data_IF_621210669824
#
_entry.id   IF_621210669824
#
_cell.length_a   1.000
_cell.length_b   1.000
_cell.length_c   1.000
_cell.angle_alpha   90.00
_cell.angle_beta   90.00
_cell.angle_gamma   90.00
#
_symmetry.space_group_name_H-M   'P 1'
#
loop_
_entity.id
_entity.type
_entity.pdbx_description
1 polymer ?
#
# COMPACT_ATOMS: atom_id res chain seq x y z
N UNK A 1 15.50 46.86 36.37
CA UNK A 1 16.35 45.89 36.06
C UNK A 1 16.06 45.52 34.76
N UNK A 2 16.22 46.08 33.32
CA UNK A 2 15.52 45.98 32.29
C UNK A 2 15.86 44.21 31.49
N UNK A 3 15.19 43.91 31.24
CA UNK A 3 14.79 42.28 30.87
C UNK A 3 15.34 42.36 29.35
N UNK A 4 17.05 41.77 28.95
CA UNK A 4 17.64 41.85 27.80
C UNK A 4 16.20 41.04 26.67
N UNK A 5 15.52 41.05 25.64
CA UNK A 5 14.91 40.98 24.85
C UNK A 5 15.78 40.49 24.01
N UNK A 6 16.02 39.03 23.96
CA UNK A 6 16.43 37.49 23.38
C UNK A 6 16.03 37.86 21.90
N UNK A 7 17.17 38.46 20.45
CA UNK A 7 16.78 38.60 19.64
C UNK A 7 16.61 37.55 19.04
N UNK A 8 15.49 37.00 18.46
CA UNK A 8 15.83 35.91 18.10
C UNK A 8 16.32 36.07 16.32
N UNK A 9 17.43 35.34 16.47
CA UNK A 9 18.09 35.18 14.94
C UNK A 9 17.21 34.87 14.25
N UNK A 10 17.12 35.71 13.30
CA UNK A 10 16.30 35.48 11.83
C UNK A 10 16.90 34.76 10.67
N UNK A 11 17.01 33.40 10.65
CA UNK A 11 17.37 32.66 9.87
C UNK A 11 17.78 33.59 8.38
N UNK A 12 19.06 33.46 7.95
CA UNK A 12 18.80 34.31 6.61
C UNK A 12 18.28 33.90 5.46
N UNK A 13 17.00 34.56 5.07
CA UNK A 13 16.34 34.58 4.54
C UNK A 13 16.97 35.07 2.49
N UNK A 14 18.13 33.99 2.22
CA UNK A 14 18.42 34.35 0.65
C UNK A 14 18.89 32.98 0.19
N UNK A 15 19.00 32.14 0.79
CA UNK A 15 19.03 30.64 0.26
C UNK A 15 17.83 30.26 -1.22
N UNK A 16 17.86 30.28 -2.29
CA UNK A 16 16.91 29.35 -2.90
C UNK A 16 17.12 27.76 -2.23
N UNK A 17 16.30 27.44 -1.30
CA UNK A 17 16.87 25.68 -1.08
C UNK A 17 16.45 25.00 -1.63
N UNK A 18 17.15 24.34 -2.00
CA UNK A 18 16.71 23.05 -3.04
C UNK A 18 16.74 22.28 -2.25
N UNK A 19 16.16 21.34 -2.43
CA UNK A 19 15.65 19.86 -1.77
C UNK A 19 15.75 18.44 -2.40
N UNK A 20 15.11 17.23 -1.93
CA UNK A 20 15.17 15.86 -3.00
C UNK A 20 14.29 15.70 -1.63
N UNK A 21 12.97 15.08 -2.45
CA UNK A 21 12.19 14.01 -2.39
C UNK A 21 12.25 12.75 -2.39
N UNK A 22 12.46 11.65 -1.32
CA UNK A 22 12.48 10.40 -1.49
C UNK A 22 10.86 10.07 -1.62
N UNK A 23 10.51 9.31 -2.31
CA UNK A 23 8.94 8.51 -2.25
C UNK A 23 9.43 6.97 -2.41
N UNK A 24 8.82 6.50 -1.42
CA UNK A 24 8.72 5.33 -1.01
C UNK A 24 7.57 4.98 -0.88
N UNK A 25 7.47 4.39 -2.58
CA UNK A 25 6.36 3.61 -3.11
C UNK A 25 5.83 1.90 -2.94
N UNK A 26 5.47 2.14 -1.98
CA UNK A 26 4.95 0.61 -2.00
C UNK A 26 3.53 -0.12 -1.69
N UNK A 27 3.41 -1.03 -2.01
CA UNK A 27 1.80 -2.15 -2.18
C UNK A 27 1.12 -1.37 -1.07
N UNK A 28 1.38 -1.54 0.15
CA UNK A 28 1.15 -1.46 1.68
C UNK A 28 1.15 -0.04 2.03
N UNK A 29 2.19 1.13 2.04
CA UNK A 29 2.25 2.30 2.69
C UNK A 29 3.00 3.39 1.43
N UNK A 30 2.61 4.48 1.92
CA UNK A 30 3.92 5.24 1.25
C UNK A 30 4.36 5.86 1.66
N UNK A 31 5.29 6.34 1.84
CA UNK A 31 6.48 7.74 2.89
C UNK A 31 6.96 8.11 2.09
N UNK A 32 7.00 9.37 2.36
CA UNK A 32 7.58 10.79 1.81
C UNK A 32 8.31 11.12 3.14
N UNK A 33 9.89 11.39 2.24
CA UNK A 33 10.86 12.12 3.33
C UNK A 33 11.44 13.10 2.56
N UNK A 34 11.61 14.52 2.69
CA UNK A 34 12.25 15.50 2.15
C UNK A 34 13.60 15.41 2.85
N UNK A 35 14.31 15.86 2.21
CA UNK A 35 15.99 15.96 2.38
C UNK A 35 16.52 17.02 1.83
N UNK A 36 17.77 17.52 2.50
CA UNK A 36 18.69 18.49 1.88
C UNK A 36 19.31 17.68 0.69
N UNK A 37 20.40 18.39 -0.40
CA UNK A 37 21.21 17.98 -1.21
C UNK A 37 22.21 16.82 -0.62
N UNK A 38 22.02 17.31 0.66
CA UNK A 38 23.55 16.33 1.49
C UNK A 38 22.43 14.99 2.12
N UNK A 39 21.80 14.86 2.18
CA UNK A 39 20.60 13.87 2.36
C UNK A 39 20.10 14.10 4.10
N UNK A 40 20.54 14.97 4.84
CA UNK A 40 19.86 14.95 6.01
C UNK A 40 18.34 15.36 5.57
N UNK A 41 17.43 14.66 6.47
CA UNK A 41 16.04 14.81 6.58
C UNK A 41 15.43 15.84 6.89
N UNK A 42 14.68 16.79 6.91
CA UNK A 42 14.06 18.04 7.30
C UNK A 42 12.64 17.49 7.32
N UNK A 43 11.97 17.06 6.99
CA UNK A 43 10.19 16.51 7.23
C UNK A 43 10.19 15.02 6.52
N UNK A 44 9.16 14.51 7.69
CA UNK A 44 8.63 13.27 6.67
C UNK A 44 7.65 12.77 7.18
N UNK A 45 6.65 12.45 5.97
CA UNK A 45 5.13 11.79 6.45
C UNK A 45 5.02 10.62 5.57
N UNK A 46 3.92 9.93 6.34
CA UNK A 46 3.02 8.57 5.89
C UNK A 46 2.18 8.59 5.61
N UNK A 47 1.47 8.09 4.71
CA UNK A 47 -0.06 7.57 4.42
C UNK A 47 -0.24 6.53 6.16
N UNK A 48 0.00 6.39 6.92
CA UNK A 48 -0.18 6.07 8.47
C UNK A 48 -0.41 7.22 9.08
N UNK A 49 0.81 8.06 8.84
CA UNK A 49 1.22 9.14 10.14
C UNK A 49 -0.43 10.67 9.38
N UNK A 50 -0.62 10.71 8.64
CA UNK A 50 -1.71 11.15 7.80
C UNK A 50 -2.55 10.41 8.34
N UNK A 51 -2.88 9.57 9.14
CA UNK A 51 -4.70 8.81 9.58
C UNK A 51 -5.20 8.08 9.30
N UNK A 52 -4.52 7.47 8.12
CA UNK A 52 -5.18 6.29 7.42
C UNK A 52 -4.73 4.83 7.98
N UNK A 53 -5.27 4.37 8.38
CA UNK A 53 -5.50 2.64 8.97
C UNK A 53 -5.58 1.91 8.19
N UNK A 54 -5.11 0.39 8.04
CA UNK A 54 -5.83 -0.80 7.28
C UNK A 54 -5.34 -0.60 6.28
N UNK A 55 -6.37 -1.19 5.33
CA UNK A 55 -6.42 -1.59 3.50
C UNK A 55 -6.41 -0.14 3.15
N UNK A 56 -6.53 0.93 3.70
CA UNK A 56 -6.92 2.55 3.79
C UNK A 56 -5.35 3.46 2.79
N UNK A 57 -4.20 2.63 3.82
CA UNK A 57 -2.93 3.13 3.37
C UNK A 57 -2.44 3.01 2.24
N UNK A 58 -2.82 2.24 1.56
CA UNK A 58 -2.34 1.67 0.26
C UNK A 58 -2.76 2.55 -0.87
N UNK A 59 -3.87 3.46 -0.56
CA UNK A 59 -4.70 4.16 -1.50
C UNK A 59 -3.72 5.24 -2.25
N UNK A 60 -3.98 5.66 -3.61
CA UNK A 60 -3.67 6.90 -3.98
C UNK A 60 -3.45 8.16 -3.48
N UNK A 61 -5.09 8.18 -2.90
CA UNK A 61 -5.57 9.27 -1.25
C UNK A 61 -4.81 9.71 -0.92
N UNK A 62 -4.44 8.68 0.20
CA UNK A 62 -3.54 8.76 1.49
C UNK A 62 -2.00 8.99 1.04
N UNK A 63 -1.51 8.88 -0.14
CA UNK A 63 -0.21 9.26 -0.19
C UNK A 63 -0.31 10.60 -0.96
N UNK A 64 -1.10 11.00 -1.03
CA UNK A 64 -1.32 12.64 -2.19
C UNK A 64 -1.32 13.34 -0.45
N UNK A 65 -2.43 12.93 0.52
CA UNK A 65 -2.20 13.54 1.80
C UNK A 65 -1.10 13.84 2.33
N UNK A 66 -0.41 12.43 2.68
CA UNK A 66 0.90 12.41 3.52
C UNK A 66 1.99 13.36 2.70
N UNK A 67 1.97 13.50 1.01
CA UNK A 67 2.95 13.90 0.50
C UNK A 67 2.52 15.79 0.80
N UNK A 68 1.48 15.99 0.76
CA UNK A 68 1.11 17.60 1.43
C UNK A 68 1.06 17.68 2.65
N UNK A 69 1.16 16.56 3.58
CA UNK A 69 1.83 17.02 5.09
C UNK A 69 3.39 16.82 4.77
N UNK A 70 3.90 16.22 4.64
CA UNK A 70 5.38 16.28 4.75
C UNK A 70 5.73 17.82 3.52
N UNK A 71 5.34 18.39 2.58
CA UNK A 71 5.31 19.18 1.97
C UNK A 71 5.33 21.01 2.62
N UNK A 72 4.18 20.58 3.68
CA UNK A 72 3.77 21.51 4.41
C UNK A 72 4.91 22.01 5.17
N UNK A 73 5.37 20.83 6.17
CA UNK A 73 6.24 21.11 7.06
C UNK A 73 7.89 21.51 6.28
N UNK A 74 7.99 21.02 5.27
CA UNK A 74 9.02 21.32 3.92
C UNK A 74 9.46 23.28 3.64
N UNK A 75 8.33 23.73 3.15
CA UNK A 75 7.69 24.50 3.19
C UNK A 75 7.86 26.09 4.44
N UNK A 76 7.67 25.11 6.02
CA UNK A 76 7.62 26.17 7.08
C UNK A 76 9.69 26.27 7.03
N UNK A 77 10.17 25.39 6.96
CA UNK A 77 11.76 25.07 7.03
C UNK A 77 12.53 25.73 5.37
N UNK A 78 11.81 26.43 4.36
CA UNK A 78 11.65 27.45 3.59
C UNK A 78 12.40 26.87 2.77
N UNK A 79 11.72 25.54 2.02
CA UNK A 79 12.66 24.38 0.73
C UNK A 79 11.04 25.08 -0.36
N UNK A 80 11.85 25.90 -0.92
CA UNK A 80 11.17 25.87 -2.70
C UNK A 80 10.90 24.98 -3.78
N UNK A 81 12.21 24.62 -4.28
CA UNK A 81 12.53 23.85 -4.93
C UNK A 81 12.97 22.09 -4.83
N UNK A 82 12.19 21.67 -5.73
CA UNK A 82 12.54 19.88 -5.61
C UNK A 82 13.11 19.02 -6.26
N UNK A 83 13.93 18.15 -6.07
CA UNK A 83 13.64 16.75 -7.15
C UNK A 83 13.26 15.90 -6.57
N UNK A 84 12.09 15.02 -6.97
CA UNK A 84 11.37 13.89 -6.68
C UNK A 84 12.02 12.91 -7.29
N UNK A 85 12.36 11.84 -6.14
CA UNK A 85 12.89 10.73 -6.24
C UNK A 85 11.96 9.48 -5.91
N UNK A 86 11.25 8.65 -6.95
CA UNK A 86 10.74 7.62 -6.64
C UNK A 86 11.34 6.06 -6.28
N UNK A 87 11.39 5.47 -5.46
CA UNK A 87 10.89 4.03 -5.33
C UNK A 87 10.10 2.85 -4.95
N UNK A 88 10.57 2.46 -6.08
CA UNK A 88 8.93 1.25 -6.09
C UNK A 88 7.45 1.06 -7.31
N UNK A 89 7.01 0.33 -7.11
CA UNK A 89 5.90 0.27 -7.95
C UNK A 89 4.68 0.64 -7.75
N UNK A 90 4.19 1.21 -6.00
CA UNK A 90 3.30 1.06 -5.56
C UNK A 90 2.51 2.26 -6.15
N UNK A 91 1.06 2.31 -5.61
CA UNK A 91 -0.20 3.42 -6.10
C UNK A 91 0.33 4.99 -5.91
N UNK A 92 1.52 4.88 -4.74
CA UNK A 92 1.22 6.14 -4.57
C UNK A 92 2.61 6.73 -5.26
N UNK A 93 2.98 6.71 -6.41
CA UNK A 93 4.28 6.78 -6.75
C UNK A 93 4.22 8.02 -8.15
N UNK A 94 2.41 7.84 -8.49
CA UNK A 94 2.49 9.92 -9.29
C UNK A 94 1.58 10.38 -8.06
N UNK A 95 1.04 9.97 -7.30
CA UNK A 95 0.08 10.76 -6.52
C UNK A 95 0.66 11.54 -5.69
N UNK A 96 1.82 11.18 -5.17
CA UNK A 96 2.71 12.33 -4.25
C UNK A 96 3.36 13.53 -5.28
N UNK A 97 3.29 13.60 -6.50
CA UNK A 97 3.86 14.48 -7.19
C UNK A 97 2.64 15.57 -7.17
N UNK A 98 1.30 14.67 -6.85
CA UNK A 98 -0.20 15.63 -6.80
C UNK A 98 0.26 16.73 -5.72
N UNK A 99 0.33 15.82 -4.18
CA UNK A 99 0.32 16.03 -2.87
C UNK A 99 1.51 17.33 -2.98
N UNK A 100 2.54 16.92 -3.27
CA UNK A 100 4.13 17.83 -3.44
C UNK A 100 4.04 19.24 -3.73
N UNK A 101 2.65 19.65 -5.31
CA UNK A 101 2.02 20.59 -5.81
C UNK A 101 1.13 21.51 -5.12
N UNK A 102 0.04 20.20 -4.27
CA UNK A 102 -0.73 21.11 -3.68
C UNK A 102 0.00 21.68 -2.17
N UNK A 103 1.37 21.23 -1.90
CA UNK A 103 1.83 22.13 -0.74
C UNK A 103 2.39 23.02 -1.19
N UNK A 104 2.85 23.56 -2.48
CA UNK A 104 3.62 24.70 -2.85
C UNK A 104 4.86 24.20 -3.63
N UNK A 105 5.44 23.66 -3.58
CA UNK A 105 6.85 23.20 -3.82
C UNK A 105 6.73 23.36 -5.08
N UNK A 106 7.83 23.19 -5.95
CA UNK A 106 8.21 23.13 -7.27
C UNK A 106 8.95 22.34 -7.73
N UNK A 107 8.68 21.40 -8.76
CA UNK A 107 9.15 20.02 -8.97
C UNK A 107 9.86 20.23 -9.95
N UNK A 108 11.54 20.32 -10.11
CA UNK A 108 12.36 20.57 -10.84
C UNK A 108 12.64 19.48 -11.97
N UNK A 109 12.74 18.01 -11.07
CA UNK A 109 12.86 17.21 -12.02
C UNK A 109 12.46 15.55 -11.52
N UNK A 110 11.69 14.29 -11.74
CA UNK A 110 11.10 13.38 -11.63
C UNK A 110 11.53 12.03 -12.23
N UNK A 111 12.36 11.91 -11.39
CA UNK A 111 13.65 10.30 -11.65
C UNK A 111 12.98 9.29 -10.82
N UNK A 112 13.14 7.90 -11.22
CA UNK A 112 12.50 6.76 -10.34
C UNK A 112 14.47 6.02 -10.22
N UNK A 113 14.36 5.72 -8.84
CA UNK A 113 15.44 5.12 -8.49
C UNK A 113 15.01 3.30 -8.23
N UNK A 114 14.07 2.84 -8.97
CA UNK A 114 13.54 1.24 -8.48
C UNK A 114 14.58 0.65 -8.20
N UNK A 115 14.85 0.22 -7.48
CA UNK A 115 16.13 -1.33 -7.33
C UNK A 115 15.81 -2.66 -7.94
N UNK A 116 16.42 -2.57 -9.03
CA UNK A 116 16.49 -3.95 -9.86
C UNK A 116 17.69 -4.53 -9.48
N UNK A 117 17.33 -6.32 -8.85
CA UNK A 117 18.31 -7.17 -8.33
C UNK A 117 18.67 -7.90 -9.53
N UNK A 118 20.27 -7.71 -9.85
CA UNK A 118 20.88 -9.05 -10.51
C UNK A 118 21.00 -10.28 -10.02
N UNK A 119 19.83 -11.14 -9.82
CA UNK A 119 20.03 -12.22 -9.73
C UNK A 119 20.56 -12.60 -8.38
N UNK A 120 20.23 -11.94 -7.73
CA UNK A 120 20.66 -11.91 -5.73
C UNK A 120 20.34 -12.82 -5.05
N UNK A 121 19.80 -12.15 -4.49
CA UNK A 121 18.78 -13.25 -3.18
C UNK A 121 17.60 -13.58 -3.56
N UNK A 122 17.39 -15.58 -3.54
CA UNK A 122 16.49 -15.83 -3.58
C UNK A 122 14.95 -15.21 -3.74
N UNK A 123 13.66 -14.70 -4.37
CA UNK A 123 12.72 -14.45 -3.98
C UNK A 123 12.00 -14.83 -2.65
N UNK A 124 10.50 -14.13 -1.90
CA UNK A 124 9.99 -15.35 -1.09
C UNK A 124 9.28 -15.74 -1.45
N UNK A 125 8.65 -16.89 -1.77
CA UNK A 125 7.76 -18.16 -1.88
C UNK A 125 6.40 -17.53 -2.20
N UNK A 126 6.27 -17.04 -3.41
CA UNK A 126 4.35 -16.46 -3.86
C UNK A 126 3.67 -17.12 -2.91
N UNK A 127 3.24 -16.30 -2.42
CA UNK A 127 2.01 -16.32 -1.41
C UNK A 127 0.69 -16.88 -2.29
N UNK A 128 0.25 -17.88 -2.16
CA UNK A 128 -1.15 -18.52 -2.80
C UNK A 128 -2.21 -17.90 -2.40
N UNK A 129 -3.31 -16.78 -3.59
CA UNK A 129 -4.25 -16.10 -2.75
C UNK A 129 -5.70 -17.17 -2.51
N UNK A 130 -6.31 -16.41 -1.58
CA UNK A 130 -6.95 -17.07 -0.90
C UNK A 130 -8.03 -17.85 -2.27
N UNK A 131 -8.35 -17.39 -3.11
CA UNK A 131 -9.29 -17.85 -4.00
C UNK A 131 -8.59 -19.08 -4.07
N UNK A 132 -7.01 -19.11 -4.56
CA UNK A 132 -7.81 -20.87 -4.80
C UNK A 132 -7.37 -21.74 -3.45
N UNK A 133 -7.61 -20.99 -2.28
CA UNK A 133 -7.85 -22.32 -1.40
C UNK A 133 -8.93 -22.56 -0.86
N UNK A 134 -10.00 -21.34 -1.26
CA UNK A 134 -11.42 -21.37 -1.77
C UNK A 134 -11.75 -22.33 -2.72
N UNK A 135 -11.10 -22.46 -3.64
CA UNK A 135 -11.39 -23.52 -5.19
C UNK A 135 -11.06 -24.87 -4.75
N UNK A 136 -10.15 -25.33 -3.86
CA UNK A 136 -9.63 -26.39 -3.67
C UNK A 136 -10.62 -27.05 -2.58
N UNK A 137 -10.77 -26.02 -1.54
CA UNK A 137 -11.65 -26.17 -0.72
C UNK A 137 -13.06 -26.25 -0.88
N UNK A 138 -13.56 -25.89 -1.73
CA UNK A 138 -15.13 -26.02 -2.58
C UNK A 138 -14.96 -27.36 -3.19
N UNK A 139 -13.95 -27.68 -4.03
CA UNK A 139 -14.02 -29.34 -4.80
C UNK A 139 -13.55 -30.49 -3.93
N UNK A 140 -13.13 -29.82 -2.04
CA UNK A 140 -12.86 -31.35 -1.80
C UNK A 140 -14.47 -31.48 -0.71
N UNK A 141 -14.75 -29.98 -0.65
CA UNK A 141 -16.60 -30.66 -0.09
C UNK A 141 -17.35 -30.59 -1.19
N UNK A 142 -17.48 -30.23 -2.38
CA UNK A 142 -18.16 -30.82 -3.05
C UNK A 142 -17.89 -32.30 -3.49
N UNK A 143 -16.72 -32.98 -3.75
CA UNK A 143 -16.90 -34.33 -3.68
C UNK A 143 -17.70 -34.97 -2.39
N UNK A 144 -17.60 -34.22 -1.37
CA UNK A 144 -18.04 -35.89 -0.10
C UNK A 144 -19.44 -35.68 -0.04
N UNK A 145 -20.46 -34.21 -0.64
CA UNK A 145 -21.53 -34.40 -0.70
C UNK A 145 -21.71 -34.66 -1.74
N UNK A 146 -21.29 -35.07 -3.00
CA UNK A 146 -21.45 -36.06 -4.38
C UNK A 146 -21.72 -37.29 -3.52
N UNK A 147 -20.51 -37.67 -3.12
CA UNK A 147 -20.45 -39.31 -2.52
C UNK A 147 -22.30 -39.89 -1.54
N UNK A 148 -22.10 -38.61 -0.77
CA UNK A 148 -23.15 -39.23 0.39
C UNK A 148 -24.71 -39.07 -0.77
N UNK A 149 -24.92 -37.96 -2.03
CA UNK A 149 -26.16 -37.65 -2.67
C UNK A 149 -26.26 -38.73 -3.44
N UNK A 150 -24.88 -39.20 -4.01
CA UNK A 150 -24.91 -41.13 -4.94
C UNK A 150 -25.34 -41.91 -3.93
N UNK A 151 -25.29 -42.05 -2.84
CA UNK A 151 -25.30 -43.41 -1.61
C UNK A 151 -26.57 -43.09 -1.10
N UNK A 152 -27.10 -41.99 -1.35
CA UNK A 152 -28.93 -41.59 -0.53
C UNK A 152 -29.64 -42.05 -1.82
N UNK A 153 -29.47 -41.56 -3.05
CA UNK A 153 -30.45 -42.33 -4.29
C UNK A 153 -30.20 -43.60 -4.05
N UNK A 154 -29.31 -44.29 -4.30
CA UNK A 154 -28.82 -45.40 -4.55
C UNK A 154 -30.08 -46.53 -3.31
N UNK A 155 -30.30 -46.41 -2.18
CA UNK A 155 -30.82 -46.58 -1.34
C UNK A 155 -32.03 -46.64 -1.09
N UNK A 156 -32.54 -45.00 -1.42
CA UNK A 156 -34.01 -44.98 -2.12
C UNK A 156 -34.37 -46.15 -2.77
N UNK A 157 -33.91 -45.98 -4.24
CA UNK A 157 -33.93 -46.81 -5.50
C UNK A 157 -33.87 -48.68 -4.94
N UNK A 158 -33.08 -49.11 -3.89
CA UNK A 158 -33.32 -49.73 -2.98
C UNK A 158 -34.30 -50.36 -2.41
N UNK A 159 -34.71 -49.28 -1.59
CA UNK A 159 -35.96 -49.47 -0.52
C UNK A 159 -37.86 -49.33 -1.42
N UNK A 160 -37.45 -48.52 -2.70
CA UNK A 160 -38.91 -48.83 -3.90
C UNK A 160 -38.45 -49.93 -3.94
N UNK A 161 -36.98 -50.67 -4.93
CA UNK A 161 -37.28 -51.82 -5.27
C UNK A 161 -37.99 -52.97 -4.44
N UNK A 162 -37.61 -53.34 -2.75
CA UNK A 162 -38.03 -53.93 -1.94
C UNK A 162 -39.81 -53.74 -1.77
N UNK A 163 -39.88 -52.86 -1.47
CA UNK A 163 -41.50 -52.48 -1.55
C UNK A 163 -41.67 -53.04 -2.47
N UNK A 164 -41.48 -52.54 -3.83
CA UNK A 164 -42.11 -53.12 -5.29
C UNK A 164 -42.07 -54.87 -5.06
N UNK A 165 -41.03 -55.89 -4.72
CA UNK A 165 -41.12 -56.87 -4.55
C UNK A 165 -41.83 -58.05 -3.86
N UNK A 166 -42.19 -57.07 -2.32
CA UNK A 166 -43.39 -57.59 -1.22
C UNK A 166 -44.59 -56.94 -1.82
N UNK A 167 -44.79 -55.91 -2.38
CA UNK A 167 -46.47 -55.60 -2.64
C UNK A 167 -47.17 -56.83 -4.14
N UNK A 168 -46.36 -57.66 -4.60
CA UNK A 168 -46.64 -58.59 -6.02
C UNK A 168 -46.22 -60.16 -5.66
N UNK A 169 -45.78 -60.40 -4.10
CA UNK A 169 -45.61 -61.74 -3.59
C UNK A 169 -46.97 -62.12 -2.45
N UNK A 170 -48.11 -62.20 -3.46
CA UNK A 170 -48.89 -62.88 -2.57
C UNK A 170 -49.96 -63.42 -4.63
#
# INVERSE_FOLDING_TARGET
MIKELKKDNKKDINNLFYGHVHVKASFTNTIVTITDTMGNTISWASSGSSGFKGARRSTSYAAQAAAENAGKKAVEHGIRSVKLITRGLGPGRLSCTKGLLSAGLKISLVGDLTPIPHNGCRAKKKKKSIEYILEVCIINSFKVYFIVFIKWNFFIWYIKHLLFVLKYKI
#
